data_IF_636866398302
#
_entry.id   IF_636866398302
#
_cell.length_a   1.000
_cell.length_b   1.000
_cell.length_c   1.000
_cell.angle_alpha   90.00
_cell.angle_beta   90.00
_cell.angle_gamma   90.00
#
_symmetry.space_group_name_H-M   'P 1'
#
loop_
_entity.id
_entity.type
_entity.pdbx_description
1 polymer ?
#
# COMPACT_ATOMS: atom_id res chain seq x y z
N UNK A 1 -37.22 -52.95 13.10
CA UNK A 1 -37.44 -51.95 11.47
C UNK A 1 -37.00 -51.12 11.97
N UNK A 2 -36.41 -50.14 10.91
CA UNK A 2 -35.62 -48.99 11.21
C UNK A 2 -35.83 -47.87 11.70
N UNK A 3 -35.13 -47.41 12.41
CA UNK A 3 -34.60 -45.69 12.29
C UNK A 3 -35.69 -44.77 11.76
N UNK A 4 -35.62 -43.82 12.92
CA UNK A 4 -35.31 -42.19 12.43
C UNK A 4 -34.95 -41.83 13.82
N UNK A 5 -33.86 -40.58 13.92
CA UNK A 5 -33.74 -39.18 14.44
C UNK A 5 -34.29 -38.07 13.63
N UNK A 6 -35.01 -37.36 14.45
CA UNK A 6 -35.24 -36.12 13.93
C UNK A 6 -35.92 -35.25 15.40
N UNK A 7 -34.94 -34.78 16.33
CA UNK A 7 -34.86 -33.04 16.30
C UNK A 7 -35.63 -31.90 15.44
N UNK A 8 -36.14 -31.12 16.65
CA UNK A 8 -36.92 -29.51 16.07
C UNK A 8 -37.04 -29.41 17.17
N UNK A 9 -36.88 -28.94 18.40
CA UNK A 9 -37.55 -27.75 19.26
C UNK A 9 -37.60 -26.44 18.79
N UNK A 10 -39.09 -26.57 18.17
CA UNK A 10 -39.20 -25.29 17.98
C UNK A 10 -39.96 -24.17 18.83
N UNK A 11 -39.19 -23.31 19.66
CA UNK A 11 -40.07 -22.33 20.74
C UNK A 11 -40.07 -20.82 19.65
N UNK A 12 -40.70 -20.73 19.23
CA UNK A 12 -41.46 -19.71 18.22
C UNK A 12 -41.75 -18.65 19.71
N UNK A 13 -40.79 -17.61 19.30
CA UNK A 13 -41.53 -16.30 20.16
C UNK A 13 -40.99 -15.25 19.68
N UNK A 14 -42.45 -14.39 18.61
CA UNK A 14 -42.67 -13.21 18.19
C UNK A 14 -41.79 -12.03 18.77
N UNK A 15 -40.75 -11.87 18.22
CA UNK A 15 -40.86 -10.15 18.36
C UNK A 15 -40.31 -9.35 17.47
N UNK A 16 -41.92 -8.61 17.22
CA UNK A 16 -41.33 -7.30 16.03
C UNK A 16 -40.94 -7.05 14.96
N UNK A 17 -41.84 -6.89 13.64
CA UNK A 17 -41.17 -6.04 12.42
C UNK A 17 -40.47 -5.22 13.32
N UNK A 18 -39.65 -4.91 13.74
CA UNK A 18 -38.55 -3.63 13.84
C UNK A 18 -37.72 -3.71 12.15
N UNK A 19 -38.60 -2.72 11.53
CA UNK A 19 -38.44 -2.54 10.35
C UNK A 19 -37.03 -1.71 10.86
N UNK A 20 -35.97 -2.28 11.18
CA UNK A 20 -34.88 -1.46 11.40
C UNK A 20 -33.52 -1.81 9.79
N UNK A 21 -34.58 -1.52 8.62
CA UNK A 21 -33.70 -0.58 8.08
C UNK A 21 -33.02 0.91 8.70
N UNK A 22 -31.92 0.44 9.53
CA UNK A 22 -31.49 1.41 10.82
C UNK A 22 -30.47 2.30 9.25
N UNK A 23 -31.14 3.35 8.88
CA UNK A 23 -29.61 4.56 8.47
C UNK A 23 -28.43 4.21 9.02
N UNK A 24 -27.80 3.78 7.48
CA UNK A 24 -26.82 3.82 7.37
C UNK A 24 -26.52 5.36 6.92
N UNK A 25 -26.07 6.17 7.93
CA UNK A 25 -26.01 7.82 7.84
C UNK A 25 -24.54 7.21 7.63
N UNK A 26 -24.22 7.82 6.34
CA UNK A 26 -23.01 8.33 5.65
C UNK A 26 -21.97 8.42 5.31
N UNK A 27 -21.74 8.00 6.94
CA UNK A 27 -20.17 8.21 7.55
C UNK A 27 -19.55 6.81 7.28
N UNK A 28 -19.07 6.69 6.08
CA UNK A 28 -18.17 5.72 5.34
C UNK A 28 -16.66 5.83 6.58
N UNK A 29 -16.09 5.28 7.55
CA UNK A 29 -15.11 5.66 8.24
C UNK A 29 -13.95 5.95 7.28
N UNK A 30 -12.60 6.55 7.56
CA UNK A 30 -12.08 7.33 7.07
C UNK A 30 -10.44 6.91 7.86
N UNK A 31 -9.54 6.69 6.72
CA UNK A 31 -8.19 6.10 7.19
C UNK A 31 -7.39 7.36 8.25
N UNK A 32 -6.74 6.91 9.27
CA UNK A 32 -6.19 7.88 9.75
C UNK A 32 -5.36 9.16 9.10
N UNK A 33 -4.83 10.42 8.81
CA UNK A 33 -3.95 11.15 8.18
C UNK A 33 -2.87 11.11 9.27
N UNK A 34 -1.48 10.76 8.16
CA UNK A 34 -0.37 10.48 8.38
C UNK A 34 0.23 12.04 8.64
N UNK A 35 0.57 12.06 10.15
CA UNK A 35 1.09 13.58 10.81
C UNK A 35 2.61 13.98 9.98
N UNK A 36 3.44 12.63 9.97
CA UNK A 36 4.82 12.12 9.65
C UNK A 36 4.77 10.86 8.37
N UNK A 37 5.48 11.34 7.70
CA UNK A 37 5.70 9.88 6.84
C UNK A 37 7.01 10.01 6.47
N UNK A 38 7.91 8.84 6.07
CA UNK A 38 9.18 8.57 6.15
C UNK A 38 9.66 9.07 5.43
N UNK A 39 9.35 9.95 4.17
CA UNK A 39 9.85 10.42 2.94
C UNK A 39 10.33 11.94 2.91
N UNK A 40 11.03 12.42 2.05
CA UNK A 40 10.36 13.68 1.64
C UNK A 40 10.15 13.93 0.39
N UNK A 41 9.57 15.08 -0.07
CA UNK A 41 8.90 15.65 -1.64
C UNK A 41 10.44 14.81 -2.23
N UNK A 42 11.40 15.15 -2.16
CA UNK A 42 13.01 14.96 -2.91
C UNK A 42 13.54 13.85 -2.94
N UNK A 43 12.78 13.17 -2.47
CA UNK A 43 13.31 11.55 -2.13
C UNK A 43 12.10 10.64 -3.14
N UNK A 44 10.77 11.83 -3.17
CA UNK A 44 9.66 11.12 -4.24
C UNK A 44 10.61 11.34 -5.50
N UNK A 45 10.48 12.45 -5.68
CA UNK A 45 11.12 13.07 -6.95
C UNK A 45 12.57 11.74 -7.50
N UNK A 46 13.17 12.10 -6.43
CA UNK A 46 14.10 11.12 -7.13
C UNK A 46 14.18 9.42 -7.39
N UNK A 47 13.11 8.81 -6.11
CA UNK A 47 12.81 7.55 -6.85
C UNK A 47 11.97 7.51 -8.13
N UNK A 48 11.45 8.77 -8.65
CA UNK A 48 10.65 8.82 -10.23
C UNK A 48 11.89 8.99 -11.01
N UNK A 49 12.92 9.47 -11.06
CA UNK A 49 13.44 9.96 -12.03
C UNK A 49 14.82 8.84 -12.50
N UNK A 50 14.18 7.70 -12.45
CA UNK A 50 14.91 6.28 -13.00
C UNK A 50 14.52 6.42 -14.68
N UNK A 51 15.64 6.14 -15.59
CA UNK A 51 16.25 5.80 -16.30
C UNK A 51 14.68 5.95 -17.70
N UNK A 52 13.98 5.19 -17.58
CA UNK A 52 12.90 5.33 -19.02
C UNK A 52 11.97 6.02 -18.77
N UNK A 53 11.47 7.31 -17.98
CA UNK A 53 10.36 7.98 -17.40
C UNK A 53 10.80 9.33 -17.81
N UNK A 54 11.78 9.58 -18.23
CA UNK A 54 12.26 10.96 -19.06
C UNK A 54 11.64 11.67 -20.33
N UNK A 55 10.48 11.01 -20.35
CA UNK A 55 10.15 11.55 -21.80
C UNK A 55 8.49 12.38 -21.65
N UNK A 56 8.49 12.58 -20.33
CA UNK A 56 7.13 13.44 -19.85
C UNK A 56 7.35 14.58 -18.87
N UNK A 57 8.66 14.68 -19.26
CA UNK A 57 8.96 16.42 -17.95
C UNK A 57 9.57 15.88 -16.54
N UNK A 58 10.06 17.01 -15.80
CA UNK A 58 9.71 16.51 -14.04
C UNK A 58 8.51 16.84 -13.66
N UNK A 59 7.85 16.10 -12.65
CA UNK A 59 6.55 16.32 -11.92
C UNK A 59 6.83 17.74 -11.18
N UNK A 60 5.31 17.88 -11.29
CA UNK A 60 5.55 19.47 -10.23
C UNK A 60 5.68 19.14 -8.85
N UNK A 61 5.94 20.17 -8.15
CA UNK A 61 5.82 19.40 -6.71
C UNK A 61 4.42 19.54 -6.30
N UNK A 62 3.07 19.83 -7.04
CA UNK A 62 1.92 19.78 -6.76
C UNK A 62 1.35 18.55 -6.72
N UNK A 63 1.82 17.87 -7.60
CA UNK A 63 1.71 16.70 -7.80
C UNK A 63 2.78 15.45 -7.25
N UNK A 64 3.69 16.01 -7.06
CA UNK A 64 4.38 15.16 -5.97
C UNK A 64 3.73 15.04 -4.74
N UNK A 65 3.20 16.14 -4.47
CA UNK A 65 2.24 16.27 -2.81
C UNK A 65 1.32 15.47 -3.04
N UNK A 66 0.45 15.72 -4.58
CA UNK A 66 -0.04 14.68 -4.23
C UNK A 66 -0.06 12.83 -3.83
N UNK A 67 0.73 12.71 -5.10
CA UNK A 67 1.45 11.15 -5.05
C UNK A 67 1.62 10.56 -3.73
N UNK A 68 2.53 11.96 -2.90
CA UNK A 68 3.13 11.52 -1.38
C UNK A 68 1.29 11.61 -0.43
N UNK A 69 0.45 11.99 -0.62
CA UNK A 69 -0.77 12.14 0.19
C UNK A 69 -1.09 10.69 -0.25
N UNK A 70 -1.46 10.46 -1.32
CA UNK A 70 -1.91 9.13 -1.74
C UNK A 70 -1.71 7.87 -1.72
N UNK A 71 -0.19 7.80 -1.73
CA UNK A 71 0.63 6.60 -1.58
C UNK A 71 0.54 6.42 0.61
N UNK A 72 0.64 7.70 1.18
CA UNK A 72 0.57 7.44 2.88
C UNK A 72 -0.67 6.50 3.01
N UNK A 73 -1.73 7.09 2.09
CA UNK A 73 -2.77 5.55 2.29
C UNK A 73 -2.33 4.74 2.38
N UNK A 74 -1.87 3.89 1.70
CA UNK A 74 -1.17 2.51 0.66
C UNK A 74 0.14 2.18 1.89
N UNK A 75 0.89 3.05 2.67
CA UNK A 75 1.33 2.87 3.71
C UNK A 75 0.24 2.47 5.09
N UNK A 76 -0.61 3.18 5.62
CA UNK A 76 -1.20 2.95 6.65
C UNK A 76 -1.87 1.86 6.71
N UNK A 77 -2.47 1.36 4.73
CA UNK A 77 -3.02 -0.10 5.18
C UNK A 77 -2.22 -1.00 5.04
N UNK A 78 -1.08 -1.06 4.55
CA UNK A 78 0.13 -2.43 4.82
C UNK A 78 0.41 -2.45 6.16
N UNK A 79 0.84 -0.82 7.49
CA UNK A 79 1.26 -0.75 8.68
C UNK A 79 0.20 -1.85 9.24
N UNK A 80 -1.07 -1.41 9.30
CA UNK A 80 -2.29 -2.06 9.98
C UNK A 80 -2.59 -3.26 9.98
N UNK A 81 -1.98 -3.68 8.65
CA UNK A 81 -2.35 -5.28 8.30
C UNK A 81 -0.78 -5.95 8.59
N UNK A 82 0.31 -5.83 8.51
CA UNK A 82 1.35 -6.17 9.24
C UNK A 82 1.27 -6.16 11.29
N UNK A 83 0.35 -5.14 11.42
CA UNK A 83 0.33 -4.82 12.85
C UNK A 83 -0.44 -5.86 13.15
N UNK A 84 -2.07 -6.44 12.75
CA UNK A 84 -2.65 -7.85 12.68
C UNK A 84 -2.15 -8.77 13.02
N UNK A 85 -1.01 -8.72 11.92
CA UNK A 85 -0.09 -10.38 11.56
C UNK A 85 0.80 -10.89 12.83
N UNK A 86 1.47 -9.66 13.01
CA UNK A 86 2.12 -9.32 13.93
C UNK A 86 2.08 -9.80 15.54
N UNK A 87 0.24 -9.61 15.83
CA UNK A 87 0.10 -9.84 17.50
C UNK A 87 0.15 -10.80 17.94
N UNK A 88 0.47 -11.76 17.16
CA UNK A 88 0.66 -13.84 17.89
C UNK A 88 2.15 -13.53 18.26
N UNK A 89 2.93 -13.22 17.68
CA UNK A 89 4.56 -13.55 17.99
C UNK A 89 5.23 -12.01 18.65
N UNK A 90 4.77 -11.01 18.80
CA UNK A 90 4.90 -9.37 19.05
C UNK A 90 5.92 -9.08 18.39
N UNK A 91 6.21 -9.54 17.12
CA UNK A 91 7.56 -8.97 16.24
C UNK A 91 7.04 -9.07 14.41
N UNK A 92 7.69 -7.86 13.86
CA UNK A 92 7.52 -7.76 12.23
C UNK A 92 8.32 -7.97 12.09
N UNK A 93 8.23 -8.88 11.24
CA UNK A 93 9.76 -9.32 10.15
C UNK A 93 9.16 -9.21 9.01
N UNK A 94 10.41 -9.41 8.16
CA UNK A 94 9.85 -9.90 6.26
C UNK A 94 8.66 -10.47 6.01
N UNK A 95 8.60 -11.44 6.70
CA UNK A 95 7.42 -12.17 6.50
C UNK A 95 6.10 -11.69 6.63
N UNK A 96 5.86 -10.79 8.24
CA UNK A 96 4.53 -10.38 7.95
C UNK A 96 4.18 -9.06 6.92
N UNK A 97 5.40 -8.44 7.01
CA UNK A 97 5.51 -7.20 5.65
C UNK A 97 5.25 -8.18 4.50
N UNK A 98 5.78 -9.02 3.90
CA UNK A 98 5.51 -9.23 2.33
C UNK A 98 3.97 -10.03 2.68
N UNK A 99 3.45 -10.76 3.88
CA UNK A 99 2.24 -10.78 3.53
C UNK A 99 0.70 -9.88 3.92
N UNK A 100 1.34 -8.76 4.85
CA UNK A 100 0.60 -7.86 4.45
C UNK A 100 0.62 -7.24 3.14
N UNK A 101 1.44 -6.89 2.19
CA UNK A 101 1.40 -6.50 1.07
C UNK A 101 0.87 -7.17 0.18
N UNK A 102 0.58 -8.84 0.03
CA UNK A 102 -0.53 -9.85 -0.32
C UNK A 102 -2.24 -9.48 -0.15
N UNK A 103 -2.04 -8.99 1.14
CA UNK A 103 -3.65 -9.20 1.84
C UNK A 103 -3.91 -7.86 0.80
N UNK A 104 -3.00 -6.69 0.68
CA UNK A 104 -3.47 -5.12 1.02
C UNK A 104 -3.21 -4.26 -0.52
N UNK A 105 -2.78 -5.07 -1.04
CA UNK A 105 -2.48 -4.47 -3.08
C UNK A 105 -3.06 -5.48 -3.75
N UNK A 106 -3.20 -5.05 -4.65
CA UNK A 106 -3.82 -6.45 -6.25
C UNK A 106 -2.42 -7.48 -6.27
N UNK A 107 -3.04 -8.21 -6.90
CA UNK A 107 -1.79 -9.18 -7.38
C UNK A 107 -0.47 -8.20 -8.50
N UNK A 108 -0.85 -7.79 -9.40
CA UNK A 108 0.07 -6.84 -9.95
C UNK A 108 1.14 -6.63 -9.24
N UNK A 109 0.35 -5.64 -8.78
CA UNK A 109 1.44 -4.61 -7.47
C UNK A 109 2.02 -5.31 -6.28
N UNK A 110 1.56 -6.37 -5.99
CA UNK A 110 1.50 -7.40 -4.69
C UNK A 110 3.16 -8.01 -5.11
N UNK A 111 2.84 -8.55 -6.63
CA UNK A 111 4.30 -9.47 -7.02
C UNK A 111 5.24 -8.01 -7.30
N UNK A 112 5.47 -7.09 -8.27
CA UNK A 112 6.44 -6.23 -8.72
C UNK A 112 6.95 -5.65 -7.23
N UNK A 113 5.84 -4.82 -5.68
CA UNK A 113 6.47 -4.66 -4.72
C UNK A 113 7.36 -5.60 -4.21
N UNK A 114 6.95 -7.05 -4.24
CA UNK A 114 7.92 -8.34 -3.54
C UNK A 114 8.96 -8.58 -4.02
N UNK A 115 9.09 -8.58 -5.33
CA UNK A 115 10.24 -8.28 -6.34
C UNK A 115 11.08 -7.61 -6.10
N UNK A 116 10.89 -6.19 -5.89
CA UNK A 116 11.56 -4.92 -5.79
C UNK A 116 12.29 -5.77 -3.93
N UNK A 117 11.29 -5.76 -2.92
CA UNK A 117 11.97 -6.00 -1.41
C UNK A 117 12.35 -7.21 -1.75
N UNK A 118 12.53 -8.34 -2.44
CA UNK A 118 13.21 -9.25 -2.32
C UNK A 118 15.06 -9.21 -2.94
N UNK A 119 14.84 -8.60 -4.40
CA UNK A 119 16.18 -7.71 -4.92
C UNK A 119 16.97 -6.75 -3.73
N UNK A 120 16.48 -5.63 -3.43
CA UNK A 120 17.13 -4.98 -1.75
C UNK A 120 17.30 -5.95 -0.93
N UNK A 121 16.69 -6.60 -0.40
CA UNK A 121 17.32 -7.81 0.62
C UNK A 121 18.42 -8.55 0.28
N UNK A 122 18.40 -8.99 -0.88
CA UNK A 122 19.25 -9.67 -1.30
C UNK A 122 20.78 -9.22 -1.33
N UNK A 123 20.48 -7.26 -1.98
CA UNK A 123 21.63 -6.65 -2.01
C UNK A 123 22.27 -5.96 -0.86
N UNK A 124 21.12 -6.07 0.43
CA UNK A 124 21.84 -6.31 1.84
C UNK A 124 22.61 -7.34 2.55
N UNK A 125 22.08 -8.11 1.81
CA UNK A 125 22.75 -9.38 2.13
C UNK A 125 24.47 -9.81 1.91
N UNK A 126 24.32 -9.47 0.52
CA UNK A 126 25.79 -9.64 -0.59
C UNK A 126 26.80 -7.94 0.67
N UNK A 127 26.58 -7.11 0.79
CA UNK A 127 27.23 -6.19 1.35
C UNK A 127 27.66 -6.24 2.34
N UNK A 128 28.07 -7.68 3.09
CA UNK A 128 28.04 -7.28 4.56
C UNK A 128 29.55 -6.88 4.99
N UNK A 129 30.19 -6.52 4.29
CA UNK A 129 31.86 -6.21 4.05
C UNK A 129 31.94 -4.92 4.28
N UNK A 130 30.82 -3.95 3.81
CA UNK A 130 30.31 -2.49 3.56
C UNK A 130 29.73 -2.25 4.90
N UNK A 131 29.29 -2.85 5.84
CA UNK A 131 28.15 -2.27 6.88
C UNK A 131 28.82 -1.13 7.89
N UNK A 132 29.76 -0.34 7.52
CA UNK A 132 30.31 0.34 8.18
C UNK A 132 30.52 1.86 7.37
N UNK A 133 31.10 0.72 5.90
CA UNK A 133 30.84 2.63 4.79
C UNK A 133 30.21 2.76 4.51
N UNK A 134 28.92 2.02 4.00
CA UNK A 134 27.78 2.64 3.22
C UNK A 134 26.56 2.62 4.63
N UNK A 135 25.50 3.61 4.25
CA UNK A 135 24.32 3.13 4.79
C UNK A 135 23.58 2.45 4.18
N UNK A 136 22.43 1.85 5.16
CA UNK A 136 21.23 1.07 4.97
C UNK A 136 20.59 0.64 3.61
N UNK A 137 20.14 2.07 3.34
CA UNK A 137 19.76 2.25 2.12
C UNK A 137 20.89 1.98 0.92
N UNK A 138 21.84 3.18 0.56
CA UNK A 138 22.76 2.34 -0.16
C UNK A 138 23.20 1.16 -0.28
N UNK A 139 23.36 0.33 1.06
CA UNK A 139 23.22 -1.14 0.69
C UNK A 139 22.24 -1.95 0.01
N UNK A 140 21.09 -1.46 -0.16
CA UNK A 140 20.03 -2.06 -0.06
C UNK A 140 19.55 -1.61 -1.91
N UNK A 141 20.34 -0.78 -2.33
CA UNK A 141 20.41 0.02 -3.98
C UNK A 141 19.24 0.70 -3.47
N UNK A 142 18.74 1.23 -2.46
CA UNK A 142 16.98 2.38 -2.12
C UNK A 142 17.45 3.84 -2.02
N UNK A 143 16.64 4.37 -2.59
CA UNK A 143 16.49 5.97 -2.46
C UNK A 143 16.04 5.75 -1.40
N UNK A 144 14.93 5.35 -0.87
CA UNK A 144 14.02 5.65 0.21
C UNK A 144 15.14 5.32 1.39
N UNK A 145 15.46 5.83 2.51
CA UNK A 145 15.81 6.20 3.63
C UNK A 145 15.17 4.47 4.68
N UNK A 146 16.19 3.43 4.93
CA UNK A 146 15.58 2.39 5.22
C UNK A 146 15.30 2.71 6.92
N UNK A 147 16.41 3.52 7.04
CA UNK A 147 16.34 4.33 8.67
C UNK A 147 15.08 4.79 9.19
N UNK A 148 14.75 5.60 8.55
CA UNK A 148 13.64 6.80 8.75
C UNK A 148 12.22 5.27 8.40
N UNK A 149 12.05 4.39 7.88
CA UNK A 149 11.17 3.58 7.41
C UNK A 149 11.46 3.07 8.94
N UNK A 150 12.61 2.17 9.36
CA UNK A 150 12.29 1.46 10.25
C UNK A 150 12.00 2.47 11.74
N UNK A 151 12.31 3.64 11.91
CA UNK A 151 11.78 4.55 13.06
C UNK A 151 10.37 4.94 12.77
N UNK A 152 9.64 4.91 11.97
CA UNK A 152 8.25 5.11 12.20
C UNK A 152 7.65 4.02 11.94
N UNK A 153 8.26 2.85 11.62
CA UNK A 153 7.36 1.71 12.20
C UNK A 153 7.52 1.05 13.79
N UNK A 154 8.32 1.77 14.29
CA UNK A 154 8.41 1.71 15.87
C UNK A 154 7.39 2.34 16.24
N UNK A 155 7.46 4.31 15.75
CA UNK A 155 7.02 5.14 16.23
C UNK A 155 5.72 4.81 16.41
N UNK A 156 5.27 4.54 14.95
CA UNK A 156 3.70 3.95 14.65
C UNK A 156 3.25 2.79 15.18
N UNK A 157 3.64 1.94 16.27
CA UNK A 157 3.21 0.70 16.90
C UNK A 157 3.29 -0.31 15.49
N UNK A 158 3.83 -0.74 14.49
CA UNK A 158 3.62 -1.96 14.21
C UNK A 158 3.52 -2.85 14.65
N UNK A 159 4.69 -3.08 15.76
CA UNK A 159 5.12 -4.23 16.54
C UNK A 159 5.86 -3.99 17.54
N UNK A 160 5.61 -4.79 18.72
CA UNK A 160 6.71 -4.36 19.92
C UNK A 160 8.25 -4.69 19.53
N UNK A 161 8.74 -5.59 18.60
CA UNK A 161 9.37 -5.72 17.75
C UNK A 161 9.87 -5.62 16.31
N UNK A 162 10.61 -4.98 16.04
CA UNK A 162 10.90 -4.55 14.25
C UNK A 162 12.22 -5.10 13.96
N UNK A 163 11.76 -5.85 12.98
CA UNK A 163 12.95 -6.62 13.07
C UNK A 163 13.28 -5.65 11.21
N UNK A 164 15.35 -5.66 11.20
CA UNK A 164 15.52 -4.43 10.33
C UNK A 164 14.81 -4.69 8.72
N UNK A 165 15.15 -6.26 8.50
CA UNK A 165 14.26 -7.14 7.42
C UNK A 165 12.77 -6.53 6.84
N UNK A 166 12.45 -6.52 8.33
CA UNK A 166 10.96 -5.71 7.61
C UNK A 166 10.99 -4.27 7.41
N UNK A 167 11.95 -3.37 7.87
CA UNK A 167 11.83 -1.94 7.20
C UNK A 167 12.59 -1.87 5.74
N UNK A 168 12.89 -2.89 6.00
CA UNK A 168 13.88 -2.85 3.97
C UNK A 168 12.68 -3.59 3.21
N UNK A 169 12.45 -4.29 3.48
CA UNK A 169 10.52 -4.74 2.71
C UNK A 169 9.63 -3.97 2.55
N UNK A 170 9.55 -3.05 3.67
CA UNK A 170 8.96 -1.84 3.47
C UNK A 170 8.88 -1.00 2.84
N UNK A 171 10.13 -0.03 3.46
CA UNK A 171 10.85 0.50 2.17
C UNK A 171 10.83 0.23 0.63
N UNK A 172 11.30 -0.61 0.32
CA UNK A 172 11.50 -1.43 -0.62
C UNK A 172 9.79 -1.54 -1.85
N UNK A 173 8.85 -1.45 -1.28
CA UNK A 173 7.84 -2.25 -1.29
C UNK A 173 7.04 -0.36 -1.36
N UNK A 174 7.51 0.17 -0.67
CA UNK A 174 7.00 1.90 -1.01
C UNK A 174 7.38 2.35 -1.84
N UNK A 175 9.00 2.17 -2.08
CA UNK A 175 9.52 2.92 -3.46
C UNK A 175 9.18 2.37 -5.00
N UNK A 176 8.93 1.04 -4.76
CA UNK A 176 8.19 0.52 -5.63
C UNK A 176 6.83 0.70 -6.20
N UNK A 177 6.42 1.16 -5.12
CA UNK A 177 4.59 1.47 -5.52
C UNK A 177 4.26 2.82 -5.35
N UNK A 178 5.41 3.86 -5.29
CA UNK A 178 5.60 5.35 -6.13
C UNK A 178 5.72 5.01 -7.35
N UNK A 179 6.81 4.54 -7.72
CA UNK A 179 7.01 4.37 -9.44
C UNK A 179 5.26 3.42 -10.03
N UNK A 180 4.95 2.39 -9.43
CA UNK A 180 3.78 1.80 -10.28
C UNK A 180 2.63 2.77 -10.06
N UNK A 181 2.30 3.62 -9.23
CA UNK A 181 1.41 4.47 -9.22
C UNK A 181 1.54 5.32 -10.38
N UNK A 182 2.98 6.05 -10.54
CA UNK A 182 3.47 6.88 -11.44
C UNK A 182 3.17 6.66 -12.71
N UNK A 183 4.24 5.55 -13.27
CA UNK A 183 4.14 5.02 -14.25
C UNK A 183 2.39 4.62 -14.73
N UNK A 184 1.49 3.88 -14.29
CA UNK A 184 0.49 4.15 -14.65
C UNK A 184 -0.44 5.45 -14.95
N UNK A 185 -0.47 6.32 -14.17
CA UNK A 185 -0.84 7.57 -14.28
C UNK A 185 -0.48 8.55 -15.48
N UNK A 186 1.30 8.36 -15.68
CA UNK A 186 1.78 8.52 -17.00
C UNK A 186 1.38 7.79 -18.30
N UNK A 187 1.09 6.55 -17.99
CA UNK A 187 0.44 5.90 -19.20
C UNK A 187 -1.25 6.35 -19.33
N UNK A 188 -1.40 6.97 -18.51
CA UNK A 188 -2.76 7.21 -18.63
C UNK A 188 -2.96 8.69 -19.27
N UNK A 189 -2.21 9.92 -18.82
CA UNK A 189 -2.26 10.91 -19.73
C UNK A 189 -1.55 10.55 -20.89
N UNK A 190 -0.79 9.70 -21.09
CA UNK A 190 0.03 9.46 -22.70
C UNK A 190 -1.22 9.25 -23.79
N UNK A 191 -2.69 8.54 -23.28
CA UNK A 191 -3.46 7.90 -24.20
C UNK A 191 -4.76 9.19 -24.52
N UNK A 192 -4.55 10.28 -23.33
CA UNK A 192 -5.59 11.24 -23.89
C UNK A 192 -4.80 12.65 -24.55
N UNK A 193 -3.79 12.48 -25.06
CA UNK A 193 -3.26 13.16 -26.42
C UNK A 193 -4.29 13.71 -27.12
N UNK A 194 -4.80 14.39 -27.11
CA UNK A 194 -5.96 15.52 -28.15
C UNK A 194 -4.81 16.66 -28.09
N UNK A 195 -4.32 16.89 -29.44
CA UNK A 195 -3.27 18.05 -29.61
C UNK A 195 -1.97 18.65 -28.88
N UNK A 196 -1.32 17.36 -28.89
CA UNK A 196 -0.17 17.41 -29.05
C UNK A 196 1.06 18.17 -28.10
N UNK A 197 1.15 18.07 -26.53
CA UNK A 197 1.30 17.89 -25.32
C UNK A 197 0.65 17.58 -24.25
N UNK A 198 0.95 16.60 -23.55
CA UNK A 198 0.96 15.84 -22.49
C UNK A 198 1.02 16.68 -21.51
N UNK A 199 -0.37 17.34 -20.65
CA UNK A 199 -0.10 18.33 -19.48
C UNK A 199 -0.71 17.40 -18.39
N UNK A 200 0.79 16.90 -17.55
CA UNK A 200 0.67 16.31 -16.55
C UNK A 200 -0.01 17.19 -15.71
N UNK A 201 -1.42 17.49 -15.17
CA UNK A 201 -2.03 17.96 -14.25
C UNK A 201 -2.63 17.22 -12.99
N UNK A 202 -2.89 17.59 -11.48
CA UNK A 202 -3.39 17.15 -10.55
C UNK A 202 -4.81 16.41 -11.10
N UNK A 203 -5.73 17.18 -12.11
CA UNK A 203 -7.00 16.65 -12.17
C UNK A 203 -6.63 15.18 -13.21
N UNK A 204 -5.51 15.49 -14.09
CA UNK A 204 -5.05 14.22 -14.21
C UNK A 204 -4.80 12.87 -13.96
N UNK A 205 -4.26 13.42 -12.99
CA UNK A 205 -3.51 12.44 -11.48
C UNK A 205 -4.54 11.81 -10.97
N UNK A 206 -6.18 12.77 -10.60
CA UNK A 206 -7.18 12.25 -10.19
C UNK A 206 -8.10 10.87 -11.09
N UNK A 207 -7.95 11.85 -12.37
CA UNK A 207 -8.67 10.76 -13.30
C UNK A 207 -8.21 9.64 -13.53
N UNK A 208 -6.56 9.72 -13.70
CA UNK A 208 -6.13 8.27 -13.80
C UNK A 208 -6.49 7.41 -12.77
N UNK A 209 -6.22 7.96 -11.66
CA UNK A 209 -6.42 6.67 -10.26
C UNK A 209 -7.83 6.24 -10.22
N UNK A 210 -9.05 6.96 -10.63
CA UNK A 210 -10.38 6.92 -10.88
C UNK A 210 -11.01 5.86 -11.90
N UNK A 211 -9.91 5.91 -13.17
CA UNK A 211 -9.63 4.87 -14.09
C UNK A 211 -9.52 3.53 -13.72
N UNK A 212 -8.28 3.53 -12.79
CA UNK A 212 -7.34 2.26 -12.62
C UNK A 212 -7.87 1.60 -11.37
N UNK A 213 -8.68 0.22 -11.62
CA UNK A 213 -9.54 -0.16 -10.85
C UNK A 213 -8.38 -1.35 -9.61
N UNK A 214 -7.47 -1.44 -10.56
CA UNK A 214 -5.83 -1.84 -9.40
C UNK A 214 -5.72 -0.89 -8.18
N UNK A 215 -5.58 0.53 -8.31
CA UNK A 215 -4.72 1.52 -7.49
C UNK A 215 -6.11 1.90 -6.86
N UNK A 216 -7.80 2.32 -7.83
CA UNK A 216 -8.30 3.07 -6.67
C UNK A 216 -8.88 3.10 -5.57
N UNK A 217 -9.01 1.55 -5.33
CA UNK A 217 -9.47 1.33 -3.73
C UNK A 217 -8.34 1.25 -3.13
N UNK A 218 -7.45 1.66 -3.05
CA UNK A 218 -6.04 1.88 -2.85
C UNK A 218 -5.85 2.83 -1.52
N UNK A 219 -6.21 3.86 -2.58
CA UNK A 219 -5.25 5.38 -2.61
C UNK A 219 -7.00 5.97 -2.30
N UNK A 220 -7.98 5.22 -1.64
CA UNK A 220 -9.27 5.81 -1.38
C UNK A 220 -8.97 6.40 0.12
N UNK A 221 -9.20 7.42 0.29
CA UNK A 221 -9.59 7.52 2.15
C UNK A 221 -10.54 6.39 2.91
N UNK A 222 -10.82 5.73 2.75
CA UNK A 222 -12.53 4.97 3.06
C UNK A 222 -11.59 3.70 3.73
N UNK A 223 -11.44 3.57 4.87
CA UNK A 223 -11.27 2.17 5.79
C UNK A 223 -11.64 0.61 4.73
N UNK A 224 -12.60 0.74 4.97
CA UNK A 224 -13.35 -0.45 4.21
C UNK A 224 -12.88 -1.23 2.89
N UNK A 225 -12.03 -0.40 1.80
CA UNK A 225 -11.38 -0.28 0.68
C UNK A 225 -10.10 -0.63 0.67
N UNK A 226 -10.10 -2.02 0.71
CA UNK A 226 -9.07 -3.16 0.64
C UNK A 226 -8.87 -3.63 -1.00
N UNK A 227 -7.17 -3.17 -1.32
CA UNK A 227 -7.16 -3.49 -2.55
C UNK A 227 -6.95 -5.11 -2.88
N UNK A 228 -7.64 -6.02 -2.41
CA UNK A 228 -7.51 -7.62 -2.96
C UNK A 228 -8.85 -7.87 -3.41
N UNK A 229 -9.58 -7.06 -3.59
CA UNK A 229 -11.09 -7.30 -4.32
C UNK A 229 -11.00 -6.20 -5.61
N UNK A 230 -10.88 -6.81 -6.72
CA UNK A 230 -10.94 -6.27 -7.87
C UNK A 230 -12.70 -5.72 -7.72
N UNK A 231 -12.94 -4.70 -8.76
CA UNK A 231 -14.72 -4.17 -8.46
C UNK A 231 -15.38 -5.00 -8.51
N UNK A 232 -15.33 -6.36 -9.09
CA UNK A 232 -15.82 -8.05 -8.97
C UNK A 232 -15.90 -9.01 -7.80
N UNK A 233 -15.60 -8.47 -6.70
CA UNK A 233 -15.35 -8.99 -5.64
C UNK A 233 -14.44 -10.41 -5.94
N UNK A 234 -13.93 -10.83 -6.28
CA UNK A 234 -12.96 -12.22 -6.42
C UNK A 234 -11.87 -11.90 -5.82
N UNK A 235 -11.60 -12.60 -5.14
CA UNK A 235 -10.18 -13.05 -4.48
C UNK A 235 -9.20 -13.81 -5.54
N UNK A 236 -8.02 -13.61 -5.28
CA UNK A 236 -7.06 -14.45 -6.47
C UNK A 236 -6.28 -15.31 -5.00
#
# INVERSE_FOLDING_TARGET
MHSRHNSLDTVNTVLVEDTEILECSGQCAKLPELEDVPWSLGDVESALQKEEELRAGTPSQEILAKLSALVSRALVRIAREAQRLSLRYAKCTKYEIQSAIKVVLSWTLSVNCITAALSALSLYNMSTGDKFSRGKSARCGLIFSVGKFFRWMVDSRVALRVHEHAAIYLTACMESLFREVFTRVLRSALVEKDNGIPKFTVESVEQAINNDSEIWGLLQPYQHLICGKNASGKWF
#
